data_IF_570776466297
#
_entry.id   IF_570776466297
#
_cell.length_a   1.000
_cell.length_b   1.000
_cell.length_c   1.000
_cell.angle_alpha   90.00
_cell.angle_beta   90.00
_cell.angle_gamma   90.00
#
_symmetry.space_group_name_H-M   'P 1'
#
loop_
_entity.id
_entity.type
_entity.pdbx_description
1 polymer ?
#
# COMPACT_ATOMS: atom_id res chain seq x y z
N UNK A 1 7.57 -27.31 -7.68
CA UNK A 1 7.97 -25.98 -7.45
C UNK A 1 8.58 -25.88 -6.10
N UNK A 2 9.36 -25.63 -5.04
CA UNK A 2 10.14 -25.95 -4.00
C UNK A 2 9.74 -24.77 -2.90
N UNK A 3 9.40 -23.18 -3.76
CA UNK A 3 8.74 -22.09 -3.00
C UNK A 3 7.80 -21.14 -3.71
N UNK A 4 7.57 -20.55 -3.05
CA UNK A 4 6.47 -19.74 -3.67
C UNK A 4 7.08 -18.29 -3.47
N UNK A 5 6.57 -17.16 -4.05
CA UNK A 5 6.53 -15.77 -3.50
C UNK A 5 5.37 -15.64 -3.67
N UNK A 6 5.39 -14.28 -2.76
CA UNK A 6 3.44 -14.11 -2.56
C UNK A 6 3.33 -12.69 -1.33
N UNK A 7 2.66 -11.85 -1.92
CA UNK A 7 2.45 -10.93 -0.25
C UNK A 7 1.71 -11.28 0.64
N UNK A 8 2.79 -11.18 1.34
CA UNK A 8 2.04 -11.28 3.43
C UNK A 8 2.11 -10.00 3.92
N UNK A 9 1.13 -9.78 5.01
CA UNK A 9 0.94 -8.78 5.92
C UNK A 9 1.82 -9.79 7.61
N UNK A 10 1.05 -10.16 8.23
CA UNK A 10 1.52 -10.89 9.77
C UNK A 10 1.66 -12.46 9.23
N UNK A 11 2.04 -13.03 8.38
CA UNK A 11 2.12 -14.14 7.95
C UNK A 11 1.31 -15.09 8.50
N UNK A 12 0.19 -14.90 9.29
CA UNK A 12 -1.20 -15.88 9.80
C UNK A 12 -1.40 -16.68 8.77
N UNK A 13 -1.70 -16.37 7.09
CA UNK A 13 -2.17 -17.18 6.66
C UNK A 13 -0.93 -17.89 5.86
N UNK A 14 0.27 -17.99 6.00
CA UNK A 14 1.34 -19.17 5.93
C UNK A 14 1.31 -20.05 6.92
N UNK A 15 1.60 -19.27 8.61
CA UNK A 15 1.26 -20.08 9.55
C UNK A 15 -0.15 -21.20 9.40
N UNK A 16 -0.98 -20.88 8.59
CA UNK A 16 -2.08 -21.97 8.99
C UNK A 16 -2.07 -22.84 7.72
N UNK A 17 -1.36 -22.92 7.06
CA UNK A 17 -0.75 -23.68 5.89
C UNK A 17 0.61 -24.33 6.50
N UNK A 18 1.16 -24.53 7.07
CA UNK A 18 2.81 -25.01 7.70
C UNK A 18 3.92 -24.47 6.76
N UNK A 19 3.22 -23.44 6.27
CA UNK A 19 4.39 -22.04 5.41
C UNK A 19 4.79 -21.39 6.48
N UNK A 20 6.40 -21.05 6.12
CA UNK A 20 7.18 -20.39 6.41
C UNK A 20 7.99 -19.46 5.73
N UNK A 21 8.14 -17.81 6.15
CA UNK A 21 8.85 -16.90 5.63
C UNK A 21 9.86 -17.51 5.58
N UNK A 22 10.77 -17.39 4.04
CA UNK A 22 12.17 -17.83 4.32
C UNK A 22 13.21 -16.62 4.13
N UNK A 23 12.59 -15.86 3.12
CA UNK A 23 13.47 -14.52 2.96
C UNK A 23 11.72 -13.50 2.52
N UNK A 24 12.40 -11.96 2.84
CA UNK A 24 11.90 -10.82 2.55
C UNK A 24 12.37 -10.11 1.25
N UNK A 25 12.22 -10.22 -0.23
CA UNK A 25 12.50 -9.51 -1.36
C UNK A 25 11.92 -8.17 -1.01
N UNK A 26 11.22 -7.84 -0.97
CA UNK A 26 10.77 -6.16 -0.61
C UNK A 26 9.21 -5.72 0.29
N UNK A 27 9.75 -4.98 1.21
CA UNK A 27 8.00 -4.03 1.76
C UNK A 27 7.92 -3.05 0.29
N UNK A 28 6.07 -3.12 0.72
CA UNK A 28 5.44 -2.73 -0.51
C UNK A 28 4.76 -1.55 0.67
N UNK A 29 4.49 -0.79 0.27
CA UNK A 29 3.33 0.92 0.57
C UNK A 29 2.34 0.60 -0.38
N UNK A 30 1.10 1.22 0.21
CA UNK A 30 0.03 1.83 -0.58
C UNK A 30 0.11 3.37 -1.41
N UNK A 31 0.33 3.80 -2.48
CA UNK A 31 0.45 4.92 -3.08
C UNK A 31 -0.65 5.59 -3.50
N UNK A 32 -1.13 7.09 -3.41
CA UNK A 32 -1.89 6.93 -4.71
C UNK A 32 -1.26 7.97 -5.80
N UNK A 33 -1.50 7.38 -6.75
CA UNK A 33 -1.62 6.93 -8.18
C UNK A 33 -2.46 8.18 -8.69
N UNK A 34 -2.13 9.06 -9.70
CA UNK A 34 -3.05 10.34 -9.69
C UNK A 34 -2.45 10.48 -12.02
N UNK A 35 -3.18 10.44 -12.33
CA UNK A 35 -3.36 11.04 -14.11
C UNK A 35 -3.01 12.82 -14.28
N UNK A 36 -2.06 13.10 -14.44
CA UNK A 36 -1.44 13.96 -14.83
C UNK A 36 -2.12 15.05 -15.38
N UNK A 37 -2.88 14.31 -16.35
CA UNK A 37 -3.83 15.46 -17.11
C UNK A 37 -5.13 15.73 -16.29
N UNK A 38 -5.10 14.82 -15.29
CA UNK A 38 -6.77 14.65 -14.85
C UNK A 38 -6.19 15.89 -13.44
N UNK A 39 -5.00 15.61 -12.74
CA UNK A 39 -4.44 16.74 -11.86
C UNK A 39 -4.26 18.19 -12.49
N UNK A 40 -4.00 18.58 -13.76
CA UNK A 40 -4.13 19.96 -14.63
C UNK A 40 -5.19 20.66 -14.64
N UNK A 41 -6.36 19.76 -15.13
CA UNK A 41 -7.08 20.03 -15.79
C UNK A 41 -8.75 20.16 -14.33
N UNK A 42 -8.14 19.48 -13.36
CA UNK A 42 -8.96 19.40 -12.24
C UNK A 42 -8.39 19.90 -10.87
N UNK A 43 -7.49 20.79 -11.05
CA UNK A 43 -6.19 21.08 -10.01
C UNK A 43 -6.87 21.37 -8.83
N UNK A 44 -7.68 22.19 -8.12
CA UNK A 44 -8.37 22.11 -6.89
C UNK A 44 -9.19 21.23 -6.16
N UNK A 45 -9.82 20.44 -6.85
CA UNK A 45 -10.87 18.95 -6.30
C UNK A 45 -9.85 18.27 -6.38
N UNK A 46 -8.59 17.87 -6.95
CA UNK A 46 -7.68 16.66 -6.37
C UNK A 46 -6.79 17.42 -5.46
N UNK A 47 -6.37 18.51 -5.36
CA UNK A 47 -5.97 19.30 -4.37
C UNK A 47 -6.17 18.79 -2.98
N UNK A 48 -7.66 18.96 -2.91
CA UNK A 48 -8.44 18.97 -1.95
C UNK A 48 -8.46 17.18 -1.41
N UNK A 49 -8.79 16.64 -2.25
CA UNK A 49 -8.47 15.18 -2.00
C UNK A 49 -7.02 14.33 -1.39
N UNK A 50 -6.24 15.21 -2.10
CA UNK A 50 -4.96 14.67 -1.34
C UNK A 50 -4.53 15.48 -0.41
N UNK A 51 -5.08 16.91 0.16
CA UNK A 51 -4.76 17.14 1.34
C UNK A 51 -5.75 16.34 2.19
N UNK A 52 -6.92 15.93 1.92
CA UNK A 52 -8.06 15.41 3.28
C UNK A 52 -7.22 13.58 3.21
N UNK A 53 -6.44 13.12 2.22
CA UNK A 53 -5.60 12.24 2.55
C UNK A 53 -4.71 11.98 3.40
N UNK A 54 -3.47 13.11 3.00
CA UNK A 54 -2.62 13.15 3.65
C UNK A 54 -2.87 13.48 5.35
N UNK A 55 -4.20 14.19 5.64
CA UNK A 55 -4.52 14.23 6.76
C UNK A 55 -5.16 13.25 7.51
N UNK A 56 -5.77 12.70 6.76
CA UNK A 56 -6.42 11.23 7.78
C UNK A 56 -5.00 10.53 7.65
N UNK A 57 -3.91 10.32 7.23
CA UNK A 57 -2.60 9.70 7.48
C UNK A 57 -2.13 10.29 8.98
N UNK A 58 -2.01 11.41 9.00
CA UNK A 58 -1.48 12.14 9.93
C UNK A 58 -2.19 11.21 11.30
N UNK A 59 -3.65 11.15 11.62
CA UNK A 59 -4.10 10.78 12.39
C UNK A 59 -4.11 9.14 12.87
N UNK A 60 -3.80 8.42 11.72
CA UNK A 60 -3.46 6.93 11.90
C UNK A 60 -2.09 6.07 12.52
N UNK A 61 -1.26 7.31 13.17
CA UNK A 61 0.07 7.03 13.55
C UNK A 61 -0.55 7.02 15.11
N UNK A 62 -1.12 6.10 15.67
CA UNK A 62 -0.86 6.08 17.62
C UNK A 62 -1.13 4.33 17.60
#
# INVERSE_FOLDING_TARGET
ADLIVDLVSTGKTLSAHNLVVTDVITECTARLIVNRASLKLKYRRMNDLIEALRAGLQGGRS
#
